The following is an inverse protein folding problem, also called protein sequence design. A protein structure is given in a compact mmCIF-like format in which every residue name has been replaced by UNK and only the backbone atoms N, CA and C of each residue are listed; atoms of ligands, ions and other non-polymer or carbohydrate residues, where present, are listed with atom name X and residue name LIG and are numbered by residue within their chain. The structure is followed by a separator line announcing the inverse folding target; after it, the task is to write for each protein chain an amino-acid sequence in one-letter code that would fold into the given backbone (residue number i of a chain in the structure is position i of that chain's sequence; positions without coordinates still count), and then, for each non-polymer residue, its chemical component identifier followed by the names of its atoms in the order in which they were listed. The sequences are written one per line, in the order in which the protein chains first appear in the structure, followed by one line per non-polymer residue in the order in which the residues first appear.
data_IF_516763122457
#
_entry.id   IF_516763122457
#
_cell.length_a   1.000
_cell.length_b   1.000
_cell.length_c   1.000
_cell.angle_alpha   90.00
_cell.angle_beta   90.00
_cell.angle_gamma   90.00
#
_symmetry.space_group_name_H-M   'P 1'
#
loop_
_entity.id
_entity.type
_entity.pdbx_description
1 polymer ?
#
# COMPACT_ATOMS: atom_id res chain seq x y z
N UNK A 1 -4.41 -5.65 -1.10
CA UNK A 1 -4.91 -5.03 -1.58
C UNK A 1 -6.54 -4.57 -1.40
N UNK A 2 -7.00 -3.68 -0.90
CA UNK A 2 -8.53 -3.20 -0.55
C UNK A 2 -8.76 -3.72 -2.07
N UNK A 3 -10.26 -4.52 -1.69
CA UNK A 3 -11.24 -4.91 -2.91
C UNK A 3 -12.41 -3.17 -3.15
N UNK A 4 -11.88 -3.03 -4.43
CA UNK A 4 -12.97 -1.98 -4.59
C UNK A 4 -14.42 -2.85 -5.70
N UNK A 5 -15.45 -2.37 -5.38
CA UNK A 5 -16.45 -2.73 -5.90
C UNK A 5 -16.61 -2.82 -7.15
N UNK A 6 -15.96 -2.08 -8.10
CA UNK A 6 -15.57 -1.43 -9.20
C UNK A 6 -14.27 -2.45 -9.81
N UNK A 7 -12.96 -2.25 -9.39
CA UNK A 7 -12.17 -2.29 -9.24
C UNK A 7 -10.88 -3.70 -9.00
N UNK A 8 -10.65 -3.87 -9.93
CA UNK A 8 -9.30 -5.27 -9.74
C UNK A 8 -8.59 -5.00 -8.28
N UNK A 9 -8.62 -5.58 -7.60
CA UNK A 9 -7.46 -5.53 -6.83
C UNK A 9 -6.01 -5.89 -7.40
N UNK A 10 -5.27 -4.62 -7.32
CA UNK A 10 -3.85 -4.44 -8.36
C UNK A 10 -2.82 -5.21 -7.47
N UNK A 11 -1.86 -6.26 -7.84
CA UNK A 11 -0.79 -7.36 -7.33
C UNK A 11 0.32 -6.26 -7.20
N UNK A 12 1.31 -6.89 -6.21
CA UNK A 12 2.26 -5.94 -5.60
C UNK A 12 3.34 -5.53 -6.65
N UNK A 13 3.67 -5.86 -7.73
CA UNK A 13 4.11 -6.00 -9.15
C UNK A 13 3.75 -4.65 -9.64
N UNK A 14 2.32 -4.71 -10.07
CA UNK A 14 1.89 -3.36 -11.00
C UNK A 14 1.74 -2.16 -10.21
N UNK A 15 1.04 -2.32 -8.81
CA UNK A 15 1.60 -1.02 -8.03
C UNK A 15 2.78 -0.21 -8.08
N UNK A 16 3.95 -0.89 -8.11
CA UNK A 16 4.94 -0.70 -8.05
C UNK A 16 5.63 -0.05 -8.96
N UNK A 17 5.25 -0.71 -10.45
CA UNK A 17 5.31 -0.54 -12.18
C UNK A 17 4.47 0.72 -11.70
N UNK A 18 3.87 1.49 -11.55
CA UNK A 18 2.99 2.45 -11.80
C UNK A 18 3.02 3.39 -10.96
N UNK A 19 3.87 3.32 -9.85
CA UNK A 19 4.41 4.49 -8.77
C UNK A 19 5.37 4.87 -9.60
N UNK A 20 5.94 4.09 -9.70
CA UNK A 20 7.68 4.20 -10.66
C UNK A 20 7.14 5.56 -12.08
N UNK A 21 6.15 4.83 -13.03
CA UNK A 21 5.76 5.06 -13.85
C UNK A 21 5.38 6.53 -13.73
N UNK A 22 4.64 7.12 -12.71
CA UNK A 22 4.17 8.35 -12.19
C UNK A 22 5.58 9.09 -10.96
N UNK A 23 6.38 8.89 -10.88
CA UNK A 23 7.50 9.39 -10.14
C UNK A 23 7.85 10.75 -11.14
N UNK A 24 8.09 11.72 -9.97
CA UNK A 24 8.35 13.11 -10.55
C UNK A 24 6.78 13.73 -10.93
N UNK A 25 5.81 13.44 -11.02
CA UNK A 25 4.46 14.03 -11.48
C UNK A 25 3.42 13.80 -10.02
N UNK A 26 3.51 12.67 -9.69
CA UNK A 26 2.29 12.10 -9.05
C UNK A 26 2.74 11.93 -7.08
N UNK A 27 4.01 11.55 -7.65
CA UNK A 27 4.84 11.04 -6.23
C UNK A 27 6.15 11.98 -6.57
N UNK A 28 6.69 12.42 -5.13
CA UNK A 28 7.96 12.89 -5.16
C UNK A 28 9.06 11.71 -5.95
N UNK A 29 10.12 12.26 -6.32
CA UNK A 29 11.21 11.16 -6.12
C UNK A 29 12.23 10.64 -5.62
N UNK A 30 12.65 11.42 -4.66
CA UNK A 30 12.78 11.26 -3.06
C UNK A 30 12.08 10.10 -2.41
N UNK A 31 10.93 10.43 -2.34
CA UNK A 31 9.72 9.38 -1.42
C UNK A 31 9.41 8.04 -2.39
N UNK A 32 10.02 8.23 -3.61
CA UNK A 32 9.23 6.86 -4.27
C UNK A 32 10.36 5.71 -3.75
N UNK A 33 11.42 5.87 -3.02
CA UNK A 33 12.74 5.07 -2.68
C UNK A 33 12.51 4.53 -1.17
N UNK A 34 11.91 5.31 -0.52
CA UNK A 34 11.58 4.96 1.05
C UNK A 34 10.82 3.76 0.82
N UNK A 35 9.87 3.59 0.22
CA UNK A 35 9.03 2.42 0.06
C UNK A 35 9.28 1.22 -0.54
N UNK A 36 10.24 1.26 -1.53
CA UNK A 36 11.33 0.76 -2.10
C UNK A 36 12.16 -0.15 -1.17
N UNK A 37 12.71 0.24 -0.48
CA UNK A 37 13.54 0.20 0.64
C UNK A 37 12.73 -1.28 1.87
N UNK A 38 11.39 -0.28 2.12
CA UNK A 38 11.06 -0.23 3.76
C UNK A 38 8.99 -1.31 3.15
N UNK A 39 9.21 -1.94 1.97
CA UNK A 39 8.55 -2.47 1.10
C UNK A 39 7.64 -3.64 2.08
N UNK A 40 8.63 -4.57 2.75
CA UNK A 40 7.89 -5.36 3.78
C UNK A 40 7.69 -4.70 5.08
N UNK A 41 7.95 -3.99 5.58
CA UNK A 41 7.38 -3.51 6.94
C UNK A 41 6.17 -2.65 6.41
N UNK A 42 5.74 -2.32 5.07
CA UNK A 42 4.53 -1.73 4.96
C UNK A 42 3.58 -2.85 4.54
N UNK A 43 4.00 -3.72 4.15
CA UNK A 43 3.20 -5.27 3.95
C UNK A 43 3.35 -5.55 5.32
N UNK A 44 3.97 -6.05 6.21
CA UNK A 44 3.93 -6.24 7.81
C UNK A 44 2.65 -5.81 8.13
N UNK A 45 2.49 -4.21 8.10
CA UNK A 45 1.68 -3.02 8.99
C UNK A 45 0.39 -3.83 8.18
N UNK A 46 0.43 -4.06 7.00
CA UNK A 46 -1.12 -3.81 6.18
C UNK A 46 -1.74 -4.97 6.44
N UNK A 47 -0.61 -6.14 6.70
CA UNK A 47 -1.16 -7.58 7.16
C UNK A 47 -1.74 -7.53 8.35
N UNK A 48 -1.05 -6.97 9.58
CA UNK A 48 -1.66 -6.58 10.61
C UNK A 48 -2.47 -5.96 10.70
N UNK A 49 -3.21 -5.03 10.33
CA UNK A 49 -4.40 -4.44 10.18
C UNK A 49 -5.27 -4.18 8.94
N UNK A 50 -5.36 -5.82 8.33
CA UNK A 50 -6.51 -5.59 7.18
C UNK A 50 -7.42 -5.60 7.32
N UNK A 51 -8.60 -5.21 6.37
CA UNK A 51 -10.21 -4.79 6.95
C UNK A 51 -10.77 -6.35 7.76
N UNK A 52 -10.30 -7.47 7.70
CA UNK A 52 -11.01 -8.70 7.93
C UNK A 52 -10.55 -8.90 9.52
N UNK A 53 -9.58 -8.81 9.94
CA UNK A 53 -9.20 -8.01 11.37
C UNK A 53 -9.80 -7.25 12.32
N UNK A 54 -10.81 -8.17 13.03
CA UNK A 54 -11.80 -7.19 13.65
C UNK A 54 -11.32 -5.82 14.66
N UNK A 55 -12.02 -4.90 14.19
CA UNK A 55 -11.74 -3.53 14.86
C UNK A 55 -10.54 -4.31 16.40
N UNK A 56 -10.37 -3.10 16.92
CA UNK A 56 -9.45 -2.84 17.94
C UNK A 56 -10.20 -1.81 18.73
N UNK A 57 -11.71 -3.01 19.17
CA UNK A 57 -12.18 -2.17 20.00
C UNK A 57 -11.66 -1.08 20.91
N UNK A 58 -11.43 0.63 20.78
CA UNK A 58 -11.07 1.36 21.55
C UNK A 58 -11.86 1.52 22.68
N UNK A 59 -11.82 0.77 23.90
CA UNK A 59 -12.41 0.98 25.06
C UNK A 59 -11.88 2.30 26.08
N UNK A 60 -13.00 3.21 25.84
CA UNK A 60 -12.65 4.43 26.36
C UNK A 60 -12.08 4.71 28.07
#
# INVERSE_FOLDING_TARGET
MSKRAYKHAWSLNEVMAYIEANTGSMFDPEWVEAPKQNLDSSMAIRDQYNDDVQPHIMTA
#
